data_IF_258991595782
#
_entry.id   IF_258991595782
#
_cell.length_a   1.000
_cell.length_b   1.000
_cell.length_c   1.000
_cell.angle_alpha   90.00
_cell.angle_beta   90.00
_cell.angle_gamma   90.00
#
_symmetry.space_group_name_H-M   'P 1'
#
loop_
_entity.id
_entity.type
_entity.pdbx_description
1 polymer ?
#
# COMPACT_ATOMS: atom_id res chain seq x y z
N UNK A 1 -3.65 -3.61 12.84
CA UNK A 1 -3.08 -4.11 11.50
C UNK A 1 -4.62 -4.21 10.97
N UNK A 2 -3.90 -3.83 9.95
CA UNK A 2 -4.67 -3.71 8.73
C UNK A 2 -5.08 -4.73 7.85
N UNK A 3 -6.06 -4.42 6.80
CA UNK A 3 -5.96 -5.65 5.65
C UNK A 3 -5.82 -5.63 4.24
N UNK A 4 -5.86 -6.69 3.72
CA UNK A 4 -5.92 -6.51 1.99
C UNK A 4 -7.21 -6.18 1.62
N UNK A 5 -7.23 -4.89 0.87
CA UNK A 5 -8.62 -4.60 -0.28
C UNK A 5 -8.45 -4.56 -1.72
N UNK A 6 -9.64 -4.64 -2.03
CA UNK A 6 -9.46 -4.80 -3.45
C UNK A 6 -10.39 -3.54 -3.84
N UNK A 7 -10.00 -2.86 -5.40
CA UNK A 7 -10.82 -1.52 -5.36
C UNK A 7 -10.88 -0.69 -6.87
N UNK A 8 -11.50 -0.38 -7.18
CA UNK A 8 -11.76 -0.44 -9.08
C UNK A 8 -10.94 1.11 -8.88
N UNK A 9 -10.38 0.64 -10.15
CA UNK A 9 -8.86 1.45 -10.99
C UNK A 9 -9.20 1.27 -12.29
N UNK A 10 -9.22 2.94 -12.81
CA UNK A 10 -8.99 2.99 -14.42
C UNK A 10 -9.92 1.44 -15.19
N UNK A 11 -11.08 1.25 -14.51
CA UNK A 11 -11.86 0.39 -15.16
C UNK A 11 -11.92 -1.18 -14.89
N UNK A 12 -10.60 -1.55 -13.84
CA UNK A 12 -10.18 -2.30 -13.61
C UNK A 12 -10.42 -2.57 -11.71
N UNK A 13 -9.89 -3.43 -11.18
CA UNK A 13 -9.84 -3.93 -10.18
C UNK A 13 -8.20 -3.88 -9.37
N UNK A 14 -7.54 -3.24 -8.95
CA UNK A 14 -6.89 -3.01 -7.98
C UNK A 14 -6.83 -4.04 -6.78
N UNK A 15 -5.79 -4.25 -6.63
CA UNK A 15 -5.48 -4.64 -4.85
C UNK A 15 -4.39 -3.10 -3.95
N UNK A 16 -4.51 -3.27 -2.58
CA UNK A 16 -3.91 -2.33 -1.82
C UNK A 16 -3.88 -2.63 -0.51
N UNK A 17 -3.02 -2.41 0.54
CA UNK A 17 -3.58 -2.39 2.20
C UNK A 17 -3.39 -0.75 2.57
N UNK A 18 -4.79 -1.89 3.35
CA UNK A 18 -5.82 -0.81 4.19
C UNK A 18 -5.79 -0.99 5.59
N UNK A 19 -5.21 0.73 6.38
CA UNK A 19 -5.47 0.40 7.63
C UNK A 19 -6.48 1.23 7.99
N UNK A 20 -6.91 1.04 8.97
CA UNK A 20 -8.35 2.35 9.51
C UNK A 20 -7.94 2.38 11.07
N UNK A 21 -7.58 3.64 11.84
CA UNK A 21 -7.44 4.12 12.89
C UNK A 21 -8.53 3.26 13.69
N UNK A 22 -8.14 3.47 14.92
CA UNK A 22 -9.38 2.41 16.15
C UNK A 22 -10.52 3.51 16.49
N UNK A 23 -10.41 4.26 15.78
CA UNK A 23 -11.32 5.26 16.18
C UNK A 23 -12.45 5.12 14.77
N UNK A 24 -12.35 4.62 14.01
CA UNK A 24 -13.12 3.91 12.74
C UNK A 24 -12.88 5.29 11.30
N UNK A 25 -12.30 6.19 12.07
CA UNK A 25 -12.58 7.00 11.26
C UNK A 25 -10.83 8.77 11.10
N UNK A 26 -10.66 9.63 10.49
CA UNK A 26 -9.61 10.11 10.29
C UNK A 26 -9.04 10.75 8.97
N UNK A 27 -7.88 11.94 8.60
CA UNK A 27 -7.73 12.40 7.91
C UNK A 27 -7.25 10.92 6.76
N UNK A 28 -7.17 11.05 5.19
CA UNK A 28 -7.07 10.29 4.66
C UNK A 28 -5.93 9.97 3.94
N UNK A 29 -4.71 9.36 4.06
CA UNK A 29 -3.36 9.78 3.32
C UNK A 29 -3.14 8.31 2.29
N UNK A 30 -2.69 8.67 1.55
CA UNK A 30 -1.81 7.28 0.81
C UNK A 30 -0.85 7.12 0.64
N UNK A 31 -0.03 6.02 0.98
CA UNK A 31 1.14 5.58 1.21
C UNK A 31 2.18 5.16 -0.19
N UNK A 32 2.55 5.72 -0.49
CA UNK A 32 3.51 5.06 -2.31
C UNK A 32 4.37 4.65 -1.90
N UNK A 33 4.06 3.06 -2.24
CA UNK A 33 5.63 2.44 -2.01
C UNK A 33 6.66 2.82 -3.00
N UNK A 34 8.06 2.41 -2.33
CA UNK A 34 9.49 2.85 -3.17
C UNK A 34 9.49 1.21 -4.52
N UNK A 35 10.82 1.96 -5.09
CA UNK A 35 10.45 0.30 -6.30
C UNK A 35 10.95 -0.87 -6.18
N UNK A 36 10.27 -1.24 -4.66
CA UNK A 36 10.43 -2.92 -4.26
C UNK A 36 9.07 -3.62 -4.46
N UNK A 37 7.68 -2.46 -4.88
CA UNK A 37 6.50 -2.96 -4.70
C UNK A 37 6.31 -2.64 -3.11
N UNK A 38 4.75 -3.05 -2.94
CA UNK A 38 4.14 -3.62 -1.85
C UNK A 38 4.31 -4.53 -0.85
N UNK A 39 5.85 -3.93 -0.36
CA UNK A 39 6.54 -4.90 0.75
C UNK A 39 5.92 -4.98 2.41
N UNK A 40 6.51 -5.92 2.93
CA UNK A 40 5.80 -5.76 4.41
C UNK A 40 6.53 -4.52 5.40
N UNK A 41 7.63 -3.60 4.90
CA UNK A 41 7.76 -2.03 5.17
C UNK A 41 7.15 -1.20 5.12
N UNK A 42 6.13 -1.42 3.92
CA UNK A 42 5.17 -0.48 3.66
C UNK A 42 3.92 -0.85 4.39
N UNK A 43 4.04 -1.86 4.29
CA UNK A 43 2.33 -2.62 5.62
C UNK A 43 2.69 -1.70 6.81
N UNK A 44 3.67 -1.85 7.33
CA UNK A 44 4.51 -1.75 8.52
C UNK A 44 3.80 0.04 8.64
N UNK A 45 4.21 0.72 7.83
CA UNK A 45 4.29 2.53 7.58
C UNK A 45 2.80 2.94 7.19
N UNK A 46 1.92 2.26 7.30
CA UNK A 46 0.33 2.27 6.58
C UNK A 46 -0.03 1.73 8.17
N UNK A 47 0.27 0.68 8.86
CA UNK A 47 -0.10 0.26 10.14
C UNK A 47 0.21 1.32 10.97
N UNK A 48 1.39 1.94 11.01
CA UNK A 48 1.63 2.63 11.83
C UNK A 48 0.89 4.25 11.47
N UNK A 49 0.79 5.04 10.19
CA UNK A 49 -0.09 5.71 10.25
C UNK A 49 -1.06 5.66 10.95
N UNK A 50 -2.02 4.58 10.87
CA UNK A 50 -3.23 4.15 11.18
C UNK A 50 -3.32 4.57 12.74
N UNK A 51 -2.74 4.08 13.12
CA UNK A 51 -1.81 4.40 15.13
C UNK A 51 -2.05 5.88 15.17
N UNK A 52 -1.64 6.50 14.02
CA UNK A 52 -1.31 7.74 14.41
C UNK A 52 -2.77 8.60 14.04
N UNK A 53 -3.93 8.49 14.13
CA UNK A 53 -5.05 8.61 13.52
C UNK A 53 -5.37 9.10 12.16
N UNK A 54 -4.38 8.16 11.45
CA UNK A 54 -5.30 8.18 9.67
C UNK A 54 -5.84 7.17 9.10
N UNK A 55 -6.56 7.49 8.36
CA UNK A 55 -7.11 6.25 7.64
C UNK A 55 -5.93 5.91 6.32
N UNK A 56 -5.19 5.18 6.16
CA UNK A 56 -3.99 4.57 5.33
C UNK A 56 -3.94 3.91 4.46
N UNK A 57 -4.15 3.92 3.19
CA UNK A 57 -3.84 2.88 2.11
C UNK A 57 -2.81 3.02 1.63
N UNK A 58 -2.15 1.96 1.08
CA UNK A 58 -0.86 1.98 0.35
C UNK A 58 -1.29 0.58 -1.04
N UNK A 59 -2.04 1.35 -2.29
CA UNK A 59 -2.21 0.72 -3.20
C UNK A 59 -0.98 -0.25 -3.82
N UNK A 60 -1.01 -1.27 -4.17
CA UNK A 60 -0.32 -2.17 -5.11
C UNK A 60 -0.17 -1.90 -6.20
N UNK A 61 0.94 -0.86 -6.80
CA UNK A 61 1.30 -0.85 -8.05
C UNK A 61 1.50 -1.17 -8.99
N UNK A 62 2.18 -2.81 -8.04
CA UNK A 62 2.64 -3.83 -9.09
C UNK A 62 1.65 -4.76 -9.07
N UNK A 63 0.72 -4.69 -8.66
CA UNK A 63 -0.03 -6.07 -9.00
C UNK A 63 0.33 -7.20 -8.13
N UNK A 64 0.50 -6.93 -6.82
CA UNK A 64 1.47 -8.34 -5.86
C UNK A 64 2.84 -8.57 -6.50
N UNK A 65 3.53 -8.03 -7.42
CA UNK A 65 4.81 -8.53 -7.65
C UNK A 65 5.12 -7.21 -6.83
N UNK A 66 6.39 -8.28 -6.11
CA UNK A 66 7.26 -7.73 -5.07
C UNK A 66 8.73 -8.15 -5.15
N UNK A 67 9.95 -6.78 -5.60
CA UNK A 67 11.29 -7.49 -5.97
C UNK A 67 12.30 -7.06 -4.58
N UNK A 68 12.68 -7.96 -4.37
CA UNK A 68 13.98 -8.12 -3.54
C UNK A 68 15.42 -7.75 -4.32
N UNK A 69 15.75 -7.55 -5.14
CA UNK A 69 17.03 -7.24 -6.17
C UNK A 69 17.28 -6.26 -6.91
N UNK A 70 18.17 -5.43 -6.75
CA UNK A 70 18.44 -3.94 -6.72
C UNK A 70 18.11 -4.35 -8.92
N UNK A 71 18.42 -5.19 -8.90
CA UNK A 71 18.05 -5.32 -11.16
C UNK A 71 17.07 -5.60 -10.93
N UNK A 72 16.21 -6.01 -10.61
CA UNK A 72 14.85 -6.16 -11.04
C UNK A 72 13.74 -4.96 -10.81
N UNK A 73 14.52 -3.54 -9.87
CA UNK A 73 13.42 -2.35 -9.94
C UNK A 73 13.82 -1.83 -10.89
N UNK A 74 14.86 -1.74 -11.48
CA UNK A 74 14.59 -1.16 -13.47
C UNK A 74 13.76 -1.48 -14.20
N UNK A 75 13.27 -2.62 -14.18
CA UNK A 75 11.98 -3.29 -15.11
C UNK A 75 10.73 -3.01 -14.70
N UNK A 76 10.08 -2.78 -13.36
CA UNK A 76 8.84 -2.52 -12.91
C UNK A 76 8.72 -1.08 -12.89
N UNK A 77 9.46 -0.39 -13.65
CA UNK A 77 8.87 1.06 -13.88
C UNK A 77 8.89 1.45 -14.85
N UNK A 78 9.32 0.39 -15.98
CA UNK A 78 8.78 0.54 -17.48
C UNK A 78 7.50 -0.13 -18.29
#
# INVERSE_FOLDING_TARGET
MGERVEFASDGSSSSGYLAIPASGHGPGVVVIQEWWGLVPHIEELVDWFATQGFVALAPDLYGGVSTREPDEAGKLMM
#
